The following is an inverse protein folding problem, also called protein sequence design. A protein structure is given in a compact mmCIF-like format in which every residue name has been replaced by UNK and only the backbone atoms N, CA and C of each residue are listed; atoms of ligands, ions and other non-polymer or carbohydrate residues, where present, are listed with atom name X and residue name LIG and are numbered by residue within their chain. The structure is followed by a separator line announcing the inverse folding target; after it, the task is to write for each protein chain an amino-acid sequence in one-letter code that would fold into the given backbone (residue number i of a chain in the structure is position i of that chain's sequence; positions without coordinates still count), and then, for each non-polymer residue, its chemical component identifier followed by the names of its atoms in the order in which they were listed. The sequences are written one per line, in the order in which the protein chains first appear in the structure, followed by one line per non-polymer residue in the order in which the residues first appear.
data_IF_787308365669
#
_entry.id   IF_787308365669
#
_cell.length_a   1.000
_cell.length_b   1.000
_cell.length_c   1.000
_cell.angle_alpha   90.00
_cell.angle_beta   90.00
_cell.angle_gamma   90.00
#
_symmetry.space_group_name_H-M   'P 1'
#
loop_
_entity.id
_entity.type
_entity.pdbx_description
1 polymer ?
#
# COMPACT_ATOMS: atom_id res chain seq x y z
N UNK A 1 -2.13 105.96 -5.07
CA UNK A 1 -1.54 105.34 -6.17
C UNK A 1 -0.69 104.27 -5.30
N UNK A 2 -1.89 102.91 -5.53
CA UNK A 2 -0.94 101.63 -4.86
C UNK A 2 -1.02 100.33 -5.48
N UNK A 3 -0.90 100.03 -6.39
CA UNK A 3 -0.32 98.96 -6.93
C UNK A 3 -0.37 97.58 -6.00
N UNK A 4 -1.70 96.49 -5.81
CA UNK A 4 -1.76 95.39 -5.26
C UNK A 4 -1.33 94.46 -6.31
N UNK A 5 -0.44 93.74 -6.09
CA UNK A 5 0.27 92.11 -6.36
C UNK A 5 -0.98 91.10 -6.24
N UNK A 6 -1.85 90.79 -7.16
CA UNK A 6 -2.33 89.58 -6.62
C UNK A 6 -1.30 88.04 -7.30
N UNK A 7 -1.28 87.27 -5.87
CA UNK A 7 -0.21 86.18 -6.10
C UNK A 7 -1.46 85.13 -6.55
N UNK A 8 -1.15 84.51 -7.61
CA UNK A 8 -2.15 83.29 -7.62
C UNK A 8 -1.22 82.11 -7.25
N UNK A 9 -1.65 80.94 -6.70
CA UNK A 9 -1.18 79.88 -6.13
C UNK A 9 -2.41 78.84 -6.92
N UNK A 10 -0.97 78.05 -8.02
CA UNK A 10 -1.12 77.20 -7.96
C UNK A 10 -1.67 75.54 -7.15
N UNK A 11 -2.26 74.93 -7.31
CA UNK A 11 -2.46 73.59 -6.07
C UNK A 11 -2.38 72.69 -7.45
N UNK A 12 -1.04 72.47 -7.56
CA UNK A 12 -1.25 70.69 -8.18
C UNK A 12 -1.73 69.15 -7.52
N UNK A 13 -2.66 68.94 -7.43
CA UNK A 13 -3.03 68.06 -7.08
C UNK A 13 -2.74 66.94 -8.12
N UNK A 14 -1.94 66.38 -7.55
CA UNK A 14 -1.10 64.56 -8.15
C UNK A 14 -2.15 63.92 -7.30
N UNK A 15 -2.88 62.80 -8.72
CA UNK A 15 -3.29 61.84 -8.72
C UNK A 15 -2.70 61.14 -8.43
N UNK A 16 -2.28 59.85 -7.18
CA UNK A 16 -1.78 59.01 -6.93
C UNK A 16 -2.60 57.99 -7.95
N UNK A 17 -2.75 57.27 -9.27
CA UNK A 17 -3.22 56.13 -9.45
C UNK A 17 -2.56 54.48 -8.90
N UNK A 18 -3.02 54.75 -7.86
CA UNK A 18 -2.68 53.37 -7.17
C UNK A 18 -3.36 51.93 -8.15
N UNK A 19 -2.38 51.21 -9.25
CA UNK A 19 -3.08 50.35 -9.95
C UNK A 19 -2.99 49.04 -8.97
N UNK A 20 -4.22 48.94 -8.48
CA UNK A 20 -3.76 47.68 -8.06
C UNK A 20 -4.36 46.37 -9.10
N UNK A 21 -2.56 45.85 -9.60
CA UNK A 21 -2.53 44.95 -10.07
C UNK A 21 -3.05 43.43 -9.53
N UNK A 22 -4.48 43.46 -10.00
CA UNK A 22 -4.95 42.08 -9.84
C UNK A 22 -4.31 41.23 -10.20
N UNK A 23 -3.10 40.30 -9.47
CA UNK A 23 -2.34 39.27 -10.35
C UNK A 23 -3.46 38.00 -10.87
N UNK A 24 -3.68 37.82 -11.97
CA UNK A 24 -4.58 36.76 -13.03
C UNK A 24 -4.36 35.73 -12.16
N UNK A 25 -4.77 35.38 -11.41
CA UNK A 25 -4.75 33.92 -11.34
C UNK A 25 -4.71 32.90 -12.14
N UNK A 26 -3.58 32.47 -12.90
CA UNK A 26 -3.28 31.45 -13.50
C UNK A 26 -3.84 29.78 -13.47
N UNK A 27 -4.93 30.09 -14.90
CA UNK A 27 -5.51 28.92 -15.29
C UNK A 27 -5.26 27.49 -14.71
N UNK A 28 -5.38 27.25 -13.41
CA UNK A 28 -5.20 25.81 -12.83
C UNK A 28 -4.90 24.98 -13.85
N UNK A 29 -3.85 24.35 -14.45
CA UNK A 29 -3.46 23.09 -14.82
C UNK A 29 -3.75 21.87 -14.08
N UNK A 30 -4.57 20.95 -14.59
CA UNK A 30 -4.58 19.78 -14.30
C UNK A 30 -3.45 19.55 -13.24
N UNK A 31 -3.17 18.78 -12.06
CA UNK A 31 -2.23 17.94 -11.57
C UNK A 31 -2.00 16.50 -12.44
N UNK A 32 -0.98 16.28 -13.07
CA UNK A 32 -1.00 14.92 -13.97
C UNK A 32 -0.38 14.10 -13.05
N UNK A 33 -0.90 13.11 -12.50
CA UNK A 33 -0.54 12.02 -11.70
C UNK A 33 -0.41 11.04 -12.47
N UNK A 34 1.20 9.89 -12.49
CA UNK A 34 1.42 8.92 -13.18
C UNK A 34 0.70 7.48 -12.04
N UNK A 35 0.05 6.45 -12.60
CA UNK A 35 -0.18 5.67 -11.31
C UNK A 35 0.19 4.28 -12.36
N UNK A 36 1.05 3.70 -11.58
CA UNK A 36 1.19 2.44 -11.72
C UNK A 36 0.85 0.94 -10.86
N UNK A 37 0.04 0.62 -11.64
CA UNK A 37 -0.70 -0.73 -10.68
C UNK A 37 -0.43 -1.79 -11.52
N UNK A 38 -0.89 -2.99 -10.89
CA UNK A 38 -1.24 -4.28 -11.81
C UNK A 38 -2.84 -4.39 -11.85
N UNK A 39 -3.31 -4.35 -13.39
CA UNK A 39 -4.58 -4.47 -13.10
C UNK A 39 -4.52 -5.48 -13.82
N UNK A 40 -3.82 -6.55 -14.49
CA UNK A 40 -3.61 -7.75 -15.38
C UNK A 40 -2.25 -8.73 -14.51
N UNK A 41 -2.53 -9.80 -14.75
CA UNK A 41 -1.96 -11.10 -13.92
C UNK A 41 -1.88 -10.57 -12.76
N UNK A 42 -0.62 -11.25 -11.55
CA UNK A 42 -0.69 -11.37 -10.34
C UNK A 42 -1.09 -10.28 -9.76
N UNK A 43 -1.95 -10.21 -8.62
CA UNK A 43 -1.90 -8.97 -8.21
C UNK A 43 -3.22 -8.07 -8.66
N UNK A 44 -3.48 -8.64 -9.74
CA UNK A 44 -4.65 -7.59 -10.00
C UNK A 44 -5.76 -6.75 -9.51
N UNK A 45 -6.06 -7.94 -8.73
CA UNK A 45 -7.15 -7.53 -7.67
C UNK A 45 -6.99 -6.32 -6.88
N UNK A 46 -5.64 -6.28 -6.50
CA UNK A 46 -5.02 -4.85 -5.43
C UNK A 46 -4.85 -3.55 -6.74
N UNK A 47 -4.97 -3.70 -7.81
CA UNK A 47 -4.32 -3.04 -9.14
C UNK A 47 -5.35 -2.23 -9.07
N UNK A 48 -6.78 -3.12 -9.85
CA UNK A 48 -7.76 -3.04 -10.03
C UNK A 48 -8.60 -1.43 -8.71
N UNK A 49 -8.33 -2.45 -7.59
CA UNK A 49 -9.43 -1.77 -6.93
C UNK A 49 -8.54 -0.05 -6.26
N UNK A 50 -7.23 0.20 -6.45
CA UNK A 50 -6.42 1.02 -6.66
C UNK A 50 -6.71 2.21 -7.31
N UNK A 51 -6.93 1.68 -9.13
CA UNK A 51 -7.01 2.88 -10.10
C UNK A 51 -9.03 3.42 -9.98
N UNK A 52 -9.55 2.54 -9.21
CA UNK A 52 -11.05 2.75 -8.54
C UNK A 52 -10.89 4.03 -7.87
N UNK A 53 -10.28 3.74 -6.20
CA UNK A 53 -10.45 4.75 -4.80
C UNK A 53 -9.46 6.16 -5.43
N UNK A 54 -8.67 5.70 -6.73
CA UNK A 54 -7.97 7.04 -6.95
C UNK A 54 -9.20 7.71 -8.20
N UNK A 55 -9.82 7.40 -8.74
CA UNK A 55 -10.65 7.73 -9.62
C UNK A 55 -12.02 8.39 -8.55
N UNK A 56 -12.42 7.33 -7.72
CA UNK A 56 -13.49 8.50 -6.86
C UNK A 56 -12.91 9.47 -5.90
N UNK A 57 -11.64 9.50 -5.58
CA UNK A 57 -10.84 10.66 -5.10
C UNK A 57 -11.01 12.00 -6.29
N UNK A 58 -10.45 11.51 -7.17
CA UNK A 58 -10.74 12.57 -8.36
C UNK A 58 -12.32 13.21 -8.29
N UNK A 59 -13.06 12.63 -9.09
CA UNK A 59 -14.62 13.08 -8.97
C UNK A 59 -15.07 13.85 -7.70
N UNK A 60 -14.61 13.05 -6.13
CA UNK A 60 -14.64 13.98 -5.27
C UNK A 60 -13.98 15.05 -5.00
N UNK A 61 -12.90 15.61 -5.44
CA UNK A 61 -11.75 16.78 -5.81
C UNK A 61 -12.78 17.88 -6.53
N UNK A 62 -13.15 16.99 -7.73
CA UNK A 62 -13.57 18.34 -8.90
C UNK A 62 -14.59 18.38 -8.75
N UNK A 63 -14.87 19.41 -8.07
CA UNK A 63 -16.21 19.71 -7.18
C UNK A 63 -16.63 20.96 -8.10
N UNK A 64 -18.26 21.49 -8.66
CA UNK A 64 -18.20 22.63 -9.79
C UNK A 64 -18.06 23.43 -9.20
N UNK A 65 -16.96 24.27 -10.04
CA UNK A 65 -16.43 25.43 -9.67
C UNK A 65 -14.94 25.13 -8.85
N UNK A 66 -14.55 23.95 -8.00
CA UNK A 66 -13.67 23.65 -7.23
C UNK A 66 -12.07 24.10 -8.50
N UNK A 67 -11.23 24.52 -8.02
CA UNK A 67 -9.77 24.46 -8.40
C UNK A 67 -8.98 23.48 -8.77
N UNK A 68 -8.83 22.05 -8.49
CA UNK A 68 -8.56 21.06 -8.57
C UNK A 68 -9.02 20.61 -9.46
N UNK A 69 -8.03 20.28 -10.66
CA UNK A 69 -8.49 18.70 -11.10
C UNK A 69 -7.14 17.85 -11.75
N UNK A 70 -7.50 16.62 -11.88
CA UNK A 70 -6.53 15.62 -11.94
C UNK A 70 -6.23 14.54 -12.64
N UNK A 71 -5.64 14.47 -13.91
CA UNK A 71 -5.54 13.76 -14.78
C UNK A 71 -4.80 12.47 -14.17
N UNK A 72 -5.46 11.23 -13.82
CA UNK A 72 -4.35 10.20 -14.35
C UNK A 72 -3.81 9.02 -14.87
N UNK A 73 -2.88 9.21 -15.44
CA UNK A 73 -2.24 8.56 -16.24
C UNK A 73 -1.71 7.18 -15.96
N UNK A 74 -2.93 6.25 -15.91
CA UNK A 74 -2.88 4.63 -15.76
C UNK A 74 -1.70 3.95 -16.70
N UNK A 75 -1.00 3.23 -16.30
CA UNK A 75 0.30 2.14 -16.32
C UNK A 75 -0.16 0.83 -15.85
N UNK A 76 -0.49 -0.19 -16.62
CA UNK A 76 -0.34 -1.48 -16.38
C UNK A 76 1.00 -1.94 -15.99
N UNK A 77 1.46 -2.55 -14.58
CA UNK A 77 2.41 -2.85 -14.99
C UNK A 77 2.89 -5.09 -14.32
N UNK A 78 1.82 -5.39 -14.77
CA UNK A 78 1.54 -6.41 -14.08
C UNK A 78 2.87 -7.43 -12.90
N UNK A 79 2.56 -6.40 -11.81
CA UNK A 79 4.04 -6.60 -11.00
C UNK A 79 5.60 -7.20 -11.61
N UNK A 80 5.48 -6.71 -12.99
CA UNK A 80 6.63 -6.55 -14.29
C UNK A 80 7.90 -5.44 -13.69
N UNK A 81 9.02 -5.49 -12.52
CA UNK A 81 9.63 -4.05 -12.67
C UNK A 81 10.49 -3.60 -13.61
N UNK A 82 10.28 -4.47 -15.03
CA UNK A 82 10.92 -3.86 -16.12
C UNK A 82 9.84 -2.81 -16.62
N UNK A 83 8.51 -3.41 -16.33
CA UNK A 83 7.44 -2.48 -17.24
C UNK A 83 6.78 -1.49 -16.10
N UNK A 84 7.01 -1.22 -15.17
CA UNK A 84 7.14 -0.19 -14.11
C UNK A 84 8.40 1.00 -14.27
N UNK A 85 9.40 0.36 -14.61
CA UNK A 85 10.15 1.16 -15.18
C UNK A 85 10.21 1.71 -16.70
N UNK A 86 9.65 1.18 -17.68
CA UNK A 86 9.55 1.87 -18.58
C UNK A 86 8.06 2.85 -18.69
N UNK A 87 7.16 2.50 -17.52
CA UNK A 87 6.11 3.28 -17.43
C UNK A 87 6.58 4.17 -16.52
N UNK A 88 7.31 4.94 -15.64
CA UNK A 88 7.65 5.68 -15.14
C UNK A 88 8.57 6.61 -16.04
N UNK A 89 9.86 6.26 -17.14
CA UNK A 89 10.40 6.97 -17.73
C UNK A 89 9.25 7.40 -19.11
N UNK A 90 8.38 6.45 -19.28
CA UNK A 90 7.38 7.18 -20.43
C UNK A 90 6.75 8.60 -19.67
N UNK A 91 6.14 8.08 -18.55
CA UNK A 91 5.48 9.34 -17.82
C UNK A 91 6.74 10.69 -17.64
N UNK A 92 7.77 10.37 -17.18
CA UNK A 92 8.50 11.73 -16.95
C UNK A 92 8.86 12.41 -18.36
N UNK A 93 9.06 11.27 -19.53
CA UNK A 93 8.70 11.82 -20.70
C UNK A 93 7.89 12.89 -21.46
N UNK A 94 6.60 12.87 -20.57
CA UNK A 94 5.65 13.48 -20.57
C UNK A 94 5.31 14.46 -19.65
N UNK A 95 6.42 14.56 -18.58
CA UNK A 95 6.46 15.93 -17.72
C UNK A 95 5.89 15.63 -16.73
N UNK A 96 5.74 14.13 -16.11
CA UNK A 96 4.92 13.61 -15.09
C UNK A 96 5.86 13.98 -13.76
N UNK A 97 5.36 14.14 -12.64
CA UNK A 97 6.30 14.14 -11.80
C UNK A 97 6.06 13.63 -10.19
N UNK A 98 4.81 13.33 -10.33
CA UNK A 98 3.97 12.47 -9.15
C UNK A 98 3.74 11.47 -9.58
N UNK A 99 3.90 10.39 -9.28
CA UNK A 99 3.76 8.92 -9.32
C UNK A 99 2.58 8.04 -7.83
N UNK A 100 1.57 7.40 -8.14
CA UNK A 100 1.09 7.04 -7.35
C UNK A 100 1.30 4.91 -7.75
N UNK A 101 1.78 4.85 -6.76
CA UNK A 101 2.48 3.24 -6.99
C UNK A 101 3.79 3.24 -7.20
N UNK A 102 4.55 2.12 -7.72
CA UNK A 102 4.46 1.12 -7.62
C UNK A 102 3.87 0.38 -6.60
N UNK A 103 3.22 -1.27 -6.49
CA UNK A 103 2.49 -1.96 -5.53
C UNK A 103 3.58 -2.79 -4.92
N UNK A 104 4.16 -3.45 -5.56
CA UNK A 104 5.48 -4.19 -5.06
C UNK A 104 7.15 -3.85 -4.62
N UNK A 105 7.27 -4.41 -4.27
CA UNK A 105 8.76 -3.72 -3.35
C UNK A 105 9.65 -3.76 -4.43
N UNK A 106 9.40 -5.26 -5.37
CA UNK A 106 10.31 -5.46 -6.72
C UNK A 106 9.85 -3.86 -7.85
N UNK A 107 9.05 -3.93 -7.91
CA UNK A 107 8.65 -2.51 -8.69
C UNK A 107 8.82 -1.41 -8.43
N UNK A 108 8.65 -1.15 -6.96
CA UNK A 108 9.58 0.17 -6.27
C UNK A 108 11.09 0.19 -6.13
N UNK A 109 11.48 -1.20 -5.98
CA UNK A 109 13.20 -1.30 -5.87
C UNK A 109 14.01 -0.60 -7.04
N UNK A 110 13.18 -0.95 -8.56
CA UNK A 110 13.65 -1.67 -9.69
C UNK A 110 13.09 0.32 -10.07
N UNK A 111 12.10 0.99 -9.81
CA UNK A 111 12.11 2.19 -10.68
C UNK A 111 12.69 3.60 -9.14
N UNK A 112 13.21 3.16 -8.13
CA UNK A 112 13.60 3.85 -7.23
C UNK A 112 14.52 5.00 -7.89
N UNK A 113 16.16 4.20 -8.20
CA UNK A 113 16.84 5.31 -8.88
C UNK A 113 16.80 5.61 -9.88
N UNK A 114 15.86 5.73 -10.63
CA UNK A 114 14.87 6.69 -11.67
C UNK A 114 14.56 7.75 -11.33
N UNK A 115 13.59 7.42 -10.29
CA UNK A 115 12.67 8.45 -9.39
C UNK A 115 13.66 9.75 -8.65
N UNK A 116 14.22 9.12 -8.19
CA UNK A 116 15.61 9.89 -6.98
C UNK A 116 16.51 10.55 -8.16
N UNK A 117 16.93 10.45 -9.26
CA UNK A 117 17.44 10.99 -10.47
C UNK A 117 16.85 11.85 -11.10
N UNK A 118 15.58 11.86 -11.09
CA UNK A 118 14.74 12.63 -12.11
C UNK A 118 13.61 14.06 -11.44
N UNK A 119 14.05 13.85 -10.24
CA UNK A 119 13.07 14.37 -8.97
C UNK A 119 11.79 14.23 -9.29
N UNK A 120 11.30 12.73 -9.38
CA UNK A 120 10.02 12.34 -9.23
C UNK A 120 9.51 11.98 -7.92
N UNK A 121 8.54 12.40 -7.22
CA UNK A 121 7.71 11.71 -6.45
C UNK A 121 6.84 10.67 -6.15
N UNK A 122 7.38 10.07 -5.34
CA UNK A 122 6.81 8.45 -5.84
C UNK A 122 5.97 8.02 -4.33
N UNK A 123 4.86 7.65 -4.18
CA UNK A 123 3.67 7.28 -3.42
C UNK A 123 2.95 5.84 -3.63
N UNK A 124 3.85 5.35 -3.20
CA UNK A 124 3.64 3.39 -2.84
C UNK A 124 2.76 3.06 -1.87
N UNK A 125 1.84 2.69 -2.29
CA UNK A 125 0.69 2.30 -1.29
C UNK A 125 0.38 1.07 -0.74
N UNK A 126 1.56 0.20 -1.43
CA UNK A 126 2.07 -1.55 -1.09
C UNK A 126 3.13 -2.02 -0.96
N UNK A 127 4.21 -1.15 -1.16
CA UNK A 127 5.96 -1.38 -0.84
C UNK A 127 5.88 -1.87 0.22
N UNK A 128 6.05 -2.53 1.21
CA UNK A 128 6.28 -2.62 2.56
C UNK A 128 7.64 -2.94 2.98
N UNK A 129 8.07 -3.46 1.94
CA UNK A 129 10.03 -4.11 1.91
C UNK A 129 10.43 -3.27 2.67
N UNK A 130 11.20 -3.20 4.56
CA UNK A 130 11.82 -3.08 5.15
C UNK A 130 13.66 -2.85 4.47
N UNK A 131 14.14 -2.41 3.42
CA UNK A 131 15.23 -2.50 2.64
C UNK A 131 14.80 -0.99 1.98
N UNK A 132 13.78 -0.47 1.77
CA UNK A 132 13.29 0.58 0.45
C UNK A 132 12.91 1.62 2.01
N UNK A 133 13.01 1.38 3.14
CA UNK A 133 12.67 2.80 4.18
C UNK A 133 14.08 2.75 4.38
N UNK A 134 14.22 4.09 3.27
CA UNK A 134 15.65 5.02 3.40
C UNK A 134 15.01 6.47 3.39
N UNK A 135 15.31 7.02 4.43
CA UNK A 135 15.61 8.90 4.59
C UNK A 135 16.37 9.20 3.54
N UNK A 136 15.58 10.23 3.33
CA UNK A 136 15.91 11.55 2.46
C UNK A 136 15.62 11.27 1.00
N UNK A 137 15.37 9.99 0.46
CA UNK A 137 14.77 9.94 -0.80
C UNK A 137 13.62 10.13 -1.46
N UNK A 138 13.05 9.62 -2.55
CA UNK A 138 12.19 10.70 -3.27
C UNK A 138 10.45 9.62 -3.06
N UNK A 139 10.91 8.71 -2.48
CA UNK A 139 10.06 7.67 -1.82
C UNK A 139 9.05 8.01 -1.34
N UNK A 140 7.97 7.67 -0.99
CA UNK A 140 6.48 7.68 0.56
C UNK A 140 5.95 6.67 0.41
N UNK A 141 5.60 5.95 1.14
CA UNK A 141 5.17 5.15 1.43
C UNK A 141 3.30 4.85 2.47
N UNK A 142 2.32 4.77 1.84
CA UNK A 142 1.13 5.22 2.79
C UNK A 142 1.14 3.48 3.33
N UNK A 143 2.06 3.12 3.67
CA UNK A 143 1.54 1.65 4.83
C UNK A 143 3.15 1.58 5.52
N UNK A 144 2.32 0.62 6.62
CA UNK A 144 3.50 0.47 7.39
C UNK A 144 4.61 -0.50 6.55
N UNK A 145 5.56 -0.69 7.01
CA UNK A 145 6.97 -1.43 6.32
C UNK A 145 6.63 -2.81 7.37
N UNK A 146 7.07 -4.05 6.67
CA UNK A 146 7.39 -5.35 7.14
C UNK A 146 8.15 -5.44 8.55
N UNK A 147 8.56 -4.70 8.83
CA UNK A 147 8.69 -4.92 10.32
C UNK A 147 7.94 -4.86 11.24
N UNK A 148 6.97 -3.94 11.17
CA UNK A 148 5.57 -3.61 12.11
C UNK A 148 4.27 -5.26 11.50
N UNK A 149 4.53 -4.96 10.30
CA UNK A 149 3.84 -6.74 9.88
C UNK A 149 4.15 -7.76 10.38
N UNK A 150 5.77 -7.88 10.13
CA UNK A 150 6.00 -9.03 11.34
C UNK A 150 5.50 -9.31 12.41
N UNK A 151 5.59 -8.29 12.78
CA UNK A 151 5.49 -8.15 14.81
C UNK A 151 3.87 -8.41 14.91
N UNK A 152 3.13 -7.90 14.02
CA UNK A 152 2.04 -8.68 14.01
C UNK A 152 1.96 -10.10 13.55
N UNK A 153 2.06 -10.54 12.74
CA UNK A 153 1.93 -12.15 12.78
C UNK A 153 2.87 -12.63 13.47
N UNK A 154 3.67 -12.13 14.09
CA UNK A 154 4.29 -12.69 15.40
C UNK A 154 3.92 -13.20 16.39
N UNK A 155 3.08 -12.07 16.28
CA UNK A 155 2.59 -11.80 17.83
C UNK A 155 0.90 -13.20 17.87
N UNK A 156 0.72 -12.57 16.79
CA UNK A 156 -1.06 -13.87 16.29
C UNK A 156 -0.38 -15.53 16.57
N UNK A 157 0.68 -15.45 15.78
CA UNK A 157 1.37 -17.07 15.92
C UNK A 157 1.39 -17.35 17.22
N UNK A 158 2.36 -16.30 18.30
CA UNK A 158 2.62 -16.25 19.83
C UNK A 158 1.48 -16.29 20.44
N UNK A 159 0.57 -15.64 20.42
CA UNK A 159 -0.99 -15.88 21.09
C UNK A 159 -1.65 -17.25 20.41
N UNK A 160 -1.49 -17.92 19.10
CA UNK A 160 -2.19 -18.76 19.00
C UNK A 160 -1.39 -20.30 19.33
N UNK A 161 -0.28 -20.21 20.38
CA UNK A 161 0.83 -20.93 20.70
C UNK A 161 1.54 -21.78 19.78
N UNK A 162 1.93 -21.10 18.92
CA UNK A 162 2.83 -21.38 17.45
C UNK A 162 3.90 -21.11 18.33
N UNK A 163 5.24 -22.54 18.24
CA UNK A 163 6.60 -21.97 18.45
C UNK A 163 7.60 -22.53 17.50
N UNK A 164 6.55 -23.38 16.36
CA UNK A 164 8.09 -23.27 15.41
C UNK A 164 6.97 -23.11 14.16
N UNK A 165 7.74 -22.55 13.24
CA UNK A 165 7.17 -22.21 11.58
C UNK A 165 8.11 -23.37 10.64
N UNK A 166 7.74 -23.37 9.58
CA UNK A 166 7.97 -23.94 8.23
C UNK A 166 7.67 -22.86 6.96
N UNK A 167 8.58 -21.85 7.04
CA UNK A 167 8.27 -20.83 5.87
C UNK A 167 8.28 -21.20 4.31
N UNK A 168 7.65 -20.78 3.47
CA UNK A 168 7.13 -20.69 2.23
C UNK A 168 6.97 -19.64 1.77
N UNK A 169 7.87 -18.82 0.95
CA UNK A 169 7.76 -17.42 0.61
C UNK A 169 8.23 -17.69 -1.33
N UNK A 170 7.61 -16.57 -1.67
CA UNK A 170 8.27 -16.49 -3.21
C UNK A 170 9.38 -15.36 -3.36
N UNK A 171 10.26 -15.89 -4.63
CA UNK A 171 11.69 -15.04 -4.13
C UNK A 171 12.11 -13.48 -4.75
N UNK A 172 11.25 -12.71 -4.26
CA UNK A 172 10.73 -11.70 -4.67
C UNK A 172 11.50 -10.34 -3.58
N UNK A 173 11.73 -9.30 -3.98
CA UNK A 173 11.65 -8.27 -2.50
C UNK A 173 11.09 -7.98 -1.55
N UNK A 174 9.33 -7.84 -1.72
CA UNK A 174 8.60 -8.00 -0.53
C UNK A 174 8.61 -9.20 -0.20
N UNK A 175 7.86 -10.15 -0.67
CA UNK A 175 8.16 -11.78 0.15
C UNK A 175 9.04 -12.27 0.46
N UNK A 176 10.55 -11.89 0.36
CA UNK A 176 11.87 -12.57 1.03
C UNK A 176 12.09 -11.33 1.94
N UNK A 177 11.54 -10.14 1.79
CA UNK A 177 11.83 -9.30 3.31
C UNK A 177 11.10 -9.30 4.22
N UNK A 178 9.98 -9.25 3.71
CA UNK A 178 8.52 -10.34 5.11
C UNK A 178 9.09 -11.40 5.95
N UNK A 179 9.60 -12.13 4.97
CA UNK A 179 10.12 -13.32 5.56
C UNK A 179 11.30 -13.38 6.47
N UNK A 180 12.37 -12.20 6.03
CA UNK A 180 13.23 -12.59 6.77
C UNK A 180 13.15 -11.43 7.84
N UNK A 181 11.73 -10.64 8.01
CA UNK A 181 11.80 -9.87 8.93
C UNK A 181 10.87 -10.82 10.24
N UNK A 182 9.77 -11.62 9.40
CA UNK A 182 9.28 -12.38 10.97
C UNK A 182 9.82 -13.60 11.21
N UNK A 183 10.80 -14.05 10.35
CA UNK A 183 11.86 -15.16 11.21
C UNK A 183 12.95 -14.52 11.92
N UNK A 184 13.55 -13.02 12.02
CA UNK A 184 14.16 -12.57 13.02
C UNK A 184 13.44 -12.13 13.97
N UNK A 185 12.16 -11.59 13.88
CA UNK A 185 10.87 -11.12 14.81
C UNK A 185 10.73 -12.99 15.65
N UNK A 186 10.20 -14.09 15.14
CA UNK A 186 9.73 -14.79 15.94
C UNK A 186 10.85 -15.81 16.37
N UNK A 187 12.44 -15.56 15.80
CA UNK A 187 13.78 -16.14 16.71
C UNK A 187 14.01 -15.40 17.69
N UNK A 188 13.73 -13.86 17.71
CA UNK A 188 13.80 -12.99 18.94
C UNK A 188 12.47 -13.21 19.87
N UNK A 189 11.59 -14.01 19.88
CA UNK A 189 11.04 -14.42 20.61
C UNK A 189 11.19 -16.20 21.42
N UNK A 190 12.26 -16.50 20.58
CA UNK A 190 12.53 -17.76 21.53
C UNK A 190 11.99 -19.07 20.52
N UNK A 191 10.96 -18.98 18.86
CA UNK A 191 10.97 -19.69 18.55
C UNK A 191 11.64 -20.39 17.76
N UNK A 192 11.25 -21.56 16.93
CA UNK A 192 12.42 -22.08 16.16
C UNK A 192 11.62 -22.17 14.58
N UNK A 193 12.55 -21.62 13.64
CA UNK A 193 12.37 -21.57 12.36
C UNK A 193 13.20 -22.30 11.79
N UNK A 194 12.43 -23.49 10.74
CA UNK A 194 13.34 -23.76 9.81
C UNK A 194 13.69 -23.00 8.29
N UNK A 195 14.45 -24.31 7.68
CA UNK A 195 14.82 -24.08 6.73
C UNK A 195 14.03 -23.24 5.76
N UNK A 196 12.63 -23.96 5.39
CA UNK A 196 11.31 -23.83 4.58
C UNK A 196 12.03 -24.11 3.39
N UNK A 197 11.18 -22.92 2.49
CA UNK A 197 11.37 -23.23 0.93
C UNK A 197 11.13 -21.81 0.29
N UNK A 198 11.83 -21.55 -0.77
CA UNK A 198 12.03 -20.37 -1.99
C UNK A 198 11.66 -20.76 -2.80
N UNK A 199 10.80 -20.13 -3.59
CA UNK A 199 10.29 -20.68 -4.97
C UNK A 199 10.71 -19.31 -5.43
N UNK A 200 10.32 -19.71 -6.82
CA UNK A 200 11.06 -18.69 -7.96
C UNK A 200 9.57 -17.71 -8.47
N UNK A 201 9.24 -16.47 -8.68
CA UNK A 201 7.89 -15.60 -9.38
C UNK A 201 7.35 -16.58 -10.56
N UNK A 202 8.03 -17.33 -11.44
CA UNK A 202 7.56 -17.62 -12.42
C UNK A 202 7.63 -19.60 -12.39
N UNK A 203 7.26 -19.74 -10.80
CA UNK A 203 6.60 -21.19 -10.40
C UNK A 203 5.35 -21.32 -11.00
N UNK A 204 5.36 -22.35 -11.81
CA UNK A 204 3.64 -22.50 -11.75
C UNK A 204 3.32 -24.15 -11.34
N UNK A 205 4.31 -24.89 -10.87
CA UNK A 205 4.55 -26.21 -10.20
C UNK A 205 4.29 -26.32 -8.66
N UNK A 206 3.77 -26.16 -7.94
CA UNK A 206 4.16 -25.91 -6.42
C UNK A 206 4.23 -27.87 -5.50
N UNK A 207 4.28 -28.45 -6.63
CA UNK A 207 4.62 -30.35 -6.05
C UNK A 207 6.08 -29.99 -5.29
N UNK A 208 6.95 -30.01 -5.69
CA UNK A 208 8.27 -29.90 -4.80
C UNK A 208 8.04 -28.91 -3.63
N UNK A 209 7.88 -27.84 -3.72
CA UNK A 209 8.15 -26.90 -3.09
C UNK A 209 7.02 -27.19 -1.48
N UNK A 210 6.05 -28.21 -1.67
CA UNK A 210 4.78 -28.75 -0.62
C UNK A 210 5.51 -30.23 -0.09
N UNK A 211 6.28 -30.56 -1.16
CA UNK A 211 7.07 -32.26 -0.70
C UNK A 211 8.07 -31.51 -0.03
N UNK A 212 8.51 -30.63 0.01
CA UNK A 212 9.44 -29.98 0.94
C UNK A 212 9.58 -29.51 2.55
N UNK A 213 8.73 -28.76 2.51
CA UNK A 213 7.74 -28.08 3.85
C UNK A 213 6.87 -29.14 4.46
N UNK A 214 6.63 -30.36 3.88
CA UNK A 214 5.79 -31.64 4.26
C UNK A 214 6.72 -32.13 5.18
N UNK A 215 7.97 -32.37 4.42
CA UNK A 215 9.26 -32.98 4.95
C UNK A 215 9.62 -32.20 6.36
N UNK A 216 9.30 -31.11 6.06
CA UNK A 216 10.19 -30.40 7.21
C UNK A 216 9.14 -30.46 8.70
N UNK A 217 8.11 -30.33 8.17
CA UNK A 217 6.42 -30.04 8.97
C UNK A 217 6.82 -31.62 10.04
N UNK A 218 6.63 -32.86 9.12
CA UNK A 218 6.78 -33.85 10.00
C UNK A 218 7.96 -33.96 10.58
N UNK A 219 9.51 -33.45 10.28
CA UNK A 219 10.56 -33.50 10.95
C UNK A 219 10.70 -32.46 12.30
N UNK A 220 10.26 -31.74 11.90
CA UNK A 220 9.27 -30.94 13.46
C UNK A 220 8.16 -31.59 14.42
N UNK A 221 7.50 -32.70 14.56
CA UNK A 221 6.45 -33.20 14.91
C UNK A 221 7.07 -34.08 15.76
N UNK A 222 8.35 -34.44 15.08
CA UNK A 222 9.36 -35.22 16.24
C UNK A 222 9.71 -35.11 17.07
N UNK A 223 9.86 -33.62 17.41
CA UNK A 223 10.67 -32.79 18.14
C UNK A 223 9.58 -31.44 18.98
N UNK A 224 8.16 -31.71 18.65
CA UNK A 224 7.75 -30.41 19.50
C UNK A 224 5.91 -30.88 19.03
N UNK A 225 4.93 -31.01 20.10
CA UNK A 225 3.77 -30.98 19.85
C UNK A 225 3.29 -30.38 18.20
N UNK A 226 2.52 -31.04 17.69
CA UNK A 226 2.15 -30.74 16.49
C UNK A 226 0.69 -29.42 16.33
N UNK A 227 0.27 -29.12 17.38
CA UNK A 227 -0.58 -28.13 17.34
C UNK A 227 0.40 -26.27 17.90
N UNK A 228 1.88 -26.49 18.54
CA UNK A 228 2.42 -25.19 18.05
C UNK A 228 3.38 -25.23 16.75
N UNK A 229 3.10 -26.18 15.74
CA UNK A 229 3.63 -25.79 14.71
C UNK A 229 3.15 -25.03 13.60
N UNK A 230 2.94 -24.53 13.11
CA UNK A 230 2.22 -23.84 11.79
C UNK A 230 3.30 -23.69 9.80
N UNK A 231 2.89 -23.69 9.29
CA UNK A 231 3.29 -23.37 7.67
C UNK A 231 3.21 -21.83 8.18
N UNK A 232 4.19 -20.83 7.74
CA UNK A 232 3.75 -19.65 7.28
C UNK A 232 4.47 -19.66 5.77
N UNK A 233 3.07 -18.82 5.38
CA UNK A 233 3.75 -18.33 3.13
C UNK A 233 3.40 -16.91 3.17
N UNK A 234 4.76 -16.48 2.57
CA UNK A 234 4.31 -15.10 2.24
C UNK A 234 4.36 -15.23 0.35
N UNK A 235 2.97 -14.75 -0.43
CA UNK A 235 2.89 -15.06 -1.63
C UNK A 235 1.86 -13.78 -2.15
N UNK A 236 1.70 -13.86 -3.16
CA UNK A 236 0.71 -13.56 -4.18
C UNK A 236 -0.90 -14.12 -4.46
N UNK A 237 -1.35 -13.84 -5.62
CA UNK A 237 -2.41 -14.79 -6.08
C UNK A 237 -2.20 -16.48 -6.24
N UNK A 238 -0.45 -16.44 -6.61
CA UNK A 238 -0.50 -17.72 -6.84
C UNK A 238 -0.60 -18.60 -5.83
N UNK A 239 -1.17 -18.21 -4.60
CA UNK A 239 -1.78 -19.06 -3.55
C UNK A 239 -2.30 -20.18 -3.65
N UNK A 240 -3.48 -19.58 -4.74
CA UNK A 240 -4.27 -20.39 -5.29
C UNK A 240 -3.68 -21.96 -6.02
N UNK A 241 -2.41 -21.65 -6.63
CA UNK A 241 -1.33 -23.13 -7.27
C UNK A 241 -0.91 -23.73 -5.78
N UNK A 242 -0.45 -23.21 -5.13
CA UNK A 242 0.66 -23.65 -3.41
C UNK A 242 -0.96 -24.30 -2.87
N UNK A 243 -1.68 -23.45 -2.73
CA UNK A 243 -3.10 -24.70 -2.00
C UNK A 243 -3.68 -25.69 -2.93
N UNK A 244 -3.65 -25.55 -4.07
CA UNK A 244 -4.22 -26.61 -4.83
C UNK A 244 -3.52 -27.89 -4.75
N UNK A 245 -1.86 -27.66 -4.81
CA UNK A 245 -0.80 -28.84 -4.70
C UNK A 245 -1.01 -29.19 -3.16
N UNK A 246 -1.27 -28.61 -2.55
CA UNK A 246 -1.03 -28.56 -0.86
C UNK A 246 -2.30 -29.65 -0.46
N UNK A 247 -3.63 -29.39 -1.00
CA UNK A 247 -4.95 -30.21 -0.42
C UNK A 247 -4.82 -31.42 -0.54
N UNK A 248 -3.74 -32.23 -1.22
CA UNK A 248 -3.94 -33.62 -0.98
C UNK A 248 -2.38 -34.04 -0.20
N UNK A 249 -1.84 -33.19 0.63
CA UNK A 249 -0.66 -33.67 1.40
C UNK A 249 -1.39 -33.70 2.62
N UNK A 250 -1.52 -34.77 3.38
CA UNK A 250 -1.72 -34.98 4.48
C UNK A 250 -1.55 -34.42 6.21
N UNK A 251 0.14 -33.93 5.54
CA UNK A 251 0.89 -33.20 6.89
C UNK A 251 0.75 -31.92 6.95
N UNK A 252 0.70 -31.31 5.86
CA UNK A 252 0.70 -30.21 5.80
C UNK A 252 -0.80 -29.21 5.65
N UNK A 253 -1.87 -29.79 5.30
CA UNK A 253 -3.12 -30.23 4.69
C UNK A 253 -4.09 -29.83 6.94
N UNK A 254 -3.33 -30.94 7.45
CA UNK A 254 -3.12 -31.03 9.08
C UNK A 254 -2.63 -30.22 9.97
N UNK A 255 -2.01 -29.02 9.26
CA UNK A 255 -0.88 -28.26 9.91
C UNK A 255 -1.74 -26.67 9.32
N UNK A 256 -1.75 -25.87 10.94
CA UNK A 256 -1.93 -24.24 10.72
C UNK A 256 -1.05 -23.60 9.94
N UNK A 257 -1.69 -22.63 9.47
CA UNK A 257 -1.20 -22.22 8.36
C UNK A 257 -1.10 -20.44 8.30
N UNK A 258 -0.34 -19.71 8.23
CA UNK A 258 -0.35 -17.94 8.75
C UNK A 258 0.13 -17.46 7.16
N UNK A 259 -0.30 -16.54 6.50
CA UNK A 259 0.14 -15.66 5.51
C UNK A 259 0.57 -14.39 5.39
N UNK A 260 0.60 -13.73 4.55
CA UNK A 260 1.01 -12.39 4.28
C UNK A 260 0.01 -11.23 3.99
N UNK A 261 0.76 -9.96 4.19
CA UNK A 261 -0.34 -8.81 3.30
C UNK A 261 -0.38 -8.74 1.91
N UNK A 262 0.19 -9.98 1.23
CA UNK A 262 0.05 -9.77 -0.12
C UNK A 262 -1.35 -10.88 -0.71
N UNK A 263 -1.63 -11.57 0.20
CA UNK A 263 -2.90 -12.65 -0.13
C UNK A 263 -4.56 -12.13 0.48
N UNK A 264 -4.01 -11.07 1.81
CA UNK A 264 -5.35 -10.74 2.02
C UNK A 264 -6.06 -9.71 0.77
N UNK A 265 -7.78 -10.27 1.23
CA UNK A 265 -8.70 -9.76 0.40
C UNK A 265 -8.39 -10.88 -0.98
N UNK A 266 -7.60 -11.66 -0.98
CA UNK A 266 -7.15 -11.90 -2.72
C UNK A 266 -8.76 -12.30 -3.44
N UNK A 267 -9.18 -12.15 -4.08
CA UNK A 267 -10.24 -12.24 -4.97
C UNK A 267 -10.29 -13.84 -5.49
N UNK A 268 -8.85 -13.96 -6.45
CA UNK A 268 -8.62 -15.89 -7.56
C UNK A 268 -8.48 -16.62 -5.76
N UNK A 269 -8.28 -16.19 -4.71
CA UNK A 269 -8.74 -17.14 -4.20
C UNK A 269 -9.97 -18.10 -3.69
N UNK A 270 -10.84 -16.81 -3.39
CA UNK A 270 -11.99 -17.08 -3.06
C UNK A 270 -12.70 -17.92 -4.42
N UNK A 271 -12.72 -17.70 -5.73
CA UNK A 271 -13.51 -17.88 -6.84
C UNK A 271 -12.47 -19.35 -6.97
N UNK A 272 -11.25 -19.97 -6.31
CA UNK A 272 -10.74 -21.47 -6.84
C UNK A 272 -11.40 -22.34 -5.47
N UNK A 273 -12.62 -23.02 -5.58
CA UNK A 273 -13.26 -23.66 -4.51
C UNK A 273 -12.04 -24.87 -3.83
N UNK A 274 -10.97 -25.27 -4.24
CA UNK A 274 -10.11 -25.82 -3.72
C UNK A 274 -9.10 -25.42 -2.93
N UNK A 275 -9.09 -23.74 -3.09
CA UNK A 275 -7.96 -23.68 -2.59
C UNK A 275 -8.49 -22.74 -1.67
N UNK A 276 -10.15 -22.33 -1.65
CA UNK A 276 -10.17 -21.89 -0.47
C UNK A 276 -11.10 -22.77 0.16
N UNK A 277 -11.56 -23.94 0.01
CA UNK A 277 -11.39 -24.91 0.58
C UNK A 277 -9.84 -25.12 1.44
N UNK A 278 -8.88 -25.37 1.14
CA UNK A 278 -7.98 -25.26 1.78
C UNK A 278 -7.57 -24.23 2.95
N UNK A 279 -7.92 -23.02 2.22
CA UNK A 279 -7.54 -21.72 3.15
C UNK A 279 -8.22 -22.12 4.59
N UNK A 280 -9.86 -22.46 4.67
CA UNK A 280 -10.67 -22.40 5.63
C UNK A 280 -9.88 -23.54 6.34
N UNK A 281 -9.82 -24.62 5.94
CA UNK A 281 -9.73 -26.04 6.85
C UNK A 281 -8.61 -25.75 7.37
N UNK A 282 -7.69 -25.08 7.36
CA UNK A 282 -5.99 -24.56 8.11
C UNK A 282 -5.76 -23.88 8.67
N UNK A 283 -6.85 -23.16 8.93
CA UNK A 283 -6.90 -21.27 9.28
C UNK A 283 -6.32 -20.50 8.85
N UNK A 284 -6.29 -19.71 7.92
CA UNK A 284 -5.24 -19.34 7.41
C UNK A 284 -5.29 -17.72 7.39
N UNK A 285 -4.65 -17.11 8.51
CA UNK A 285 -5.11 -15.42 8.69
C UNK A 285 -4.16 -14.91 7.78
N UNK A 286 -4.25 -13.78 7.37
CA UNK A 286 -3.17 -12.96 6.72
C UNK A 286 -3.77 -11.72 7.31
N UNK A 287 -2.20 -10.89 7.25
CA UNK A 287 -2.29 -9.72 7.83
C UNK A 287 -2.86 -8.64 6.11
N UNK A 288 -3.00 -7.12 6.84
CA UNK A 288 -2.74 -6.41 6.40
C UNK A 288 -3.29 -5.13 7.49
N UNK A 289 -2.43 -4.18 6.84
CA UNK A 289 -2.77 -3.06 7.99
C UNK A 289 -4.51 -2.21 8.38
N UNK A 290 -4.91 -2.56 9.53
CA UNK A 290 -6.23 -1.90 9.26
C UNK A 290 -6.51 -0.72 9.40
N UNK A 291 -8.11 -0.63 9.28
CA UNK A 291 -8.35 1.09 9.19
C UNK A 291 -9.04 1.29 10.59
N UNK A 292 -9.18 2.40 11.10
CA UNK A 292 -9.38 2.73 12.47
C UNK A 292 -11.35 2.23 12.37
N UNK A 293 -11.95 1.42 13.22
CA UNK A 293 -13.17 1.19 13.24
C UNK A 293 -13.61 2.30 13.76
N UNK A 294 -13.83 3.59 14.18
CA UNK A 294 -13.77 4.32 14.73
C UNK A 294 -14.22 5.70 13.40
N UNK A 295 -13.64 5.66 12.34
CA UNK A 295 -13.69 6.19 11.05
C UNK A 295 -14.97 5.37 10.14
N UNK A 296 -15.65 4.36 10.55
CA UNK A 296 -16.05 3.24 9.58
C UNK A 296 -17.18 4.10 8.50
N UNK A 297 -17.69 5.19 9.38
CA UNK A 297 -18.95 6.05 8.30
C UNK A 297 -17.84 6.94 7.36
N UNK A 298 -16.95 6.93 7.37
CA UNK A 298 -16.04 7.93 6.17
C UNK A 298 -15.50 6.58 5.26
N UNK A 299 -14.57 5.75 5.88
CA UNK A 299 -14.27 4.66 4.45
C UNK A 299 -15.39 3.72 3.95
N UNK A 300 -16.00 2.73 4.76
CA UNK A 300 -17.39 1.91 4.71
C UNK A 300 -17.69 2.53 3.06
N UNK A 301 -18.33 3.39 2.97
CA UNK A 301 -18.92 4.50 1.14
C UNK A 301 -17.80 4.36 0.27
N UNK A 302 -16.61 4.51 0.56
CA UNK A 302 -15.59 4.48 -0.68
C UNK A 302 -15.28 3.18 -0.32
N UNK A 303 -15.57 2.26 0.01
CA UNK A 303 -15.30 0.78 -0.19
C UNK A 303 -16.40 -0.10 -0.78
N UNK A 304 -17.44 0.38 -0.50
CA UNK A 304 -18.71 -0.16 -0.98
C UNK A 304 -19.25 0.52 -2.67
N UNK A 305 -18.50 1.38 -3.04
CA UNK A 305 -18.38 2.30 -4.44
C UNK A 305 -17.33 1.91 -5.17
N UNK A 306 -16.16 0.89 -4.38
CA UNK A 306 -15.30 0.28 -5.09
C UNK A 306 -15.14 -0.72 -5.40
N UNK A 307 -16.12 -1.38 -4.60
CA UNK A 307 -16.53 -2.98 -4.53
C UNK A 307 -17.65 -3.22 -5.67
N UNK A 308 -18.64 -2.58 -6.13
CA UNK A 308 -19.75 -2.11 -6.81
C UNK A 308 -19.15 -1.81 -8.25
N UNK A 309 -17.75 -0.97 -7.70
CA UNK A 309 -17.43 -0.87 -9.57
C UNK A 309 -16.62 -2.12 -10.45
N UNK A 310 -15.93 -2.92 -9.57
CA UNK A 310 -15.00 -3.71 -9.62
C UNK A 310 -15.64 -5.19 -9.20
N UNK A 311 -16.17 -5.92 -8.44
CA UNK A 311 -16.57 -6.72 -7.91
C UNK A 311 -15.60 -7.47 -7.07
N UNK A 312 -14.38 -6.30 -6.44
CA UNK A 312 -13.89 -6.57 -5.93
C UNK A 312 -13.96 -5.67 -4.17
N UNK A 313 -13.74 -6.51 -3.12
CA UNK A 313 -13.74 -5.73 -1.57
C UNK A 313 -11.90 -5.42 -1.28
N UNK A 314 -11.82 -4.02 -1.80
CA UNK A 314 -10.69 -3.26 -1.02
C UNK A 314 -10.35 -3.66 -0.51
N UNK A 315 -9.14 -3.29 -0.15
CA UNK A 315 -8.08 -3.69 0.73
C UNK A 315 -7.56 -2.18 1.40
N UNK A 316 -6.72 -2.01 2.38
CA UNK A 316 -6.31 -0.96 3.04
C UNK A 316 -5.42 -0.18 2.30
N UNK A 317 -4.82 -0.96 1.35
CA UNK A 317 -3.54 -0.13 0.49
C UNK A 317 -4.34 0.20 -0.38
N UNK A 318 -5.31 -0.08 -1.02
CA UNK A 318 -6.35 0.45 -2.65
C UNK A 318 -6.92 1.92 -1.90
N UNK A 319 -7.65 2.11 -0.57
CA UNK A 319 -7.96 3.26 0.28
C UNK A 319 -7.24 3.80 0.55
N UNK A 320 -6.00 3.82 1.03
CA UNK A 320 -4.79 4.82 1.24
C UNK A 320 -4.33 5.48 0.24
N UNK A 321 -5.01 4.87 -1.53
CA UNK A 321 -4.53 5.62 -2.36
C UNK A 321 -5.52 6.95 -3.15
N UNK A 322 -6.83 6.81 -2.07
CA UNK A 322 -7.87 7.56 -2.29
C UNK A 322 -7.21 8.86 -1.21
N UNK A 323 -6.76 8.39 -0.27
CA UNK A 323 -5.92 9.80 1.00
C UNK A 323 -4.68 10.36 0.08
N UNK A 324 -3.60 9.36 -0.38
CA UNK A 324 -2.79 10.31 -1.24
C UNK A 324 -2.93 11.28 -2.75
N UNK A 325 -4.15 11.98 -2.75
CA UNK A 325 -4.85 12.61 -3.33
C UNK A 325 -5.15 13.56 -3.13
N UNK A 326 -5.67 13.31 -1.73
CA UNK A 326 -5.96 14.47 -0.55
C UNK A 326 -5.04 15.31 -0.37
N UNK A 327 -3.46 14.59 0.32
CA UNK A 327 -2.47 15.12 0.75
C UNK A 327 -1.62 15.60 -0.30
N UNK A 328 -2.25 15.03 -1.59
CA UNK A 328 -1.50 15.71 -3.08
C UNK A 328 -2.00 17.33 -3.15
N UNK A 329 -3.65 17.45 -2.41
CA UNK A 329 -4.04 18.55 -3.05
C UNK A 329 -3.88 19.53 -2.39
N UNK A 330 -3.46 19.17 -0.69
CA UNK A 330 -3.30 20.15 0.22
C UNK A 330 -1.78 20.41 0.25
N UNK A 331 -1.03 19.71 -0.07
CA UNK A 331 0.52 19.58 -0.67
C UNK A 331 0.47 20.93 -1.39
N UNK A 332 -0.09 20.73 -2.65
CA UNK A 332 -0.28 22.22 -3.68
C UNK A 332 -1.13 23.24 -2.94
N UNK A 333 -1.59 23.40 -2.83
CA UNK A 333 -2.49 24.53 -1.73
C UNK A 333 -1.38 25.29 -0.71
N UNK A 334 -0.89 24.44 -0.18
CA UNK A 334 0.22 24.99 0.49
C UNK A 334 1.62 25.20 -0.14
N UNK A 335 2.16 25.09 -0.97
CA UNK A 335 2.95 25.17 -2.05
C UNK A 335 3.21 26.33 -2.71
N UNK A 336 3.22 27.37 -2.56
CA UNK A 336 3.20 28.90 -3.46
C UNK A 336 4.05 28.86 -4.69
N UNK A 337 4.38 28.02 -4.68
CA UNK A 337 5.56 28.42 -5.85
C UNK A 337 5.87 26.60 -6.87
N UNK A 338 4.97 25.81 -7.51
CA UNK A 338 5.47 24.97 -7.83
C UNK A 338 6.41 25.15 -8.68
N UNK A 339 7.12 25.71 -8.11
CA UNK A 339 8.73 25.77 -8.93
C UNK A 339 9.90 24.97 -8.68
N UNK A 340 9.70 24.79 -7.58
CA UNK A 340 11.13 23.82 -7.01
C UNK A 340 10.32 22.35 -6.60
N UNK A 341 11.33 21.21 -6.65
CA UNK A 341 10.77 19.83 -6.25
C UNK A 341 10.79 19.74 -4.71
N UNK A 342 12.26 20.81 -4.15
CA UNK A 342 12.07 20.02 -2.88
C UNK A 342 11.27 21.08 -1.93
N UNK A 343 10.97 22.21 -2.13
CA UNK A 343 9.82 22.81 -1.45
C UNK A 343 8.38 21.79 -1.95
N UNK A 344 7.52 21.22 -3.01
CA UNK A 344 6.91 20.25 -2.99
C UNK A 344 6.81 19.15 -2.50
N UNK A 345 8.07 18.30 -2.16
CA UNK A 345 8.40 17.60 -1.41
C UNK A 345 8.22 17.45 0.25
N UNK A 346 8.62 18.75 0.56
CA UNK A 346 8.39 19.01 1.43
C UNK A 346 6.78 19.46 2.42
N UNK A 347 6.66 20.18 1.58
CA UNK A 347 4.93 20.57 1.28
C UNK A 347 4.03 19.19 1.53
N UNK A 348 4.47 17.99 0.57
CA UNK A 348 3.69 16.65 0.81
C UNK A 348 3.84 16.45 1.95
N UNK A 349 5.36 16.29 2.89
CA UNK A 349 5.66 15.77 4.25
C UNK A 349 4.58 16.08 5.15
N UNK A 350 4.64 17.47 5.38
CA UNK A 350 3.84 18.55 6.18
C UNK A 350 2.60 18.13 6.18
N UNK A 351 1.76 18.47 4.90
CA UNK A 351 0.10 17.61 4.52
C UNK A 351 0.50 16.32 4.83
N UNK A 352 1.02 15.15 4.65
CA UNK A 352 1.10 13.75 5.16
C UNK A 352 0.64 13.74 6.38
N UNK A 353 2.00 14.61 6.99
CA UNK A 353 2.07 14.47 8.73
C UNK A 353 0.75 15.13 9.60
N UNK A 354 0.03 15.98 8.68
CA UNK A 354 -1.11 16.84 8.98
C UNK A 354 -2.40 16.32 8.73
N UNK A 355 -2.77 15.25 7.97
CA UNK A 355 -4.00 14.67 7.35
C UNK A 355 -4.35 13.68 7.92
N UNK A 356 -5.57 13.44 8.57
CA UNK A 356 -6.42 12.50 8.98
C UNK A 356 -7.56 11.76 7.86
N UNK A 357 -7.12 10.97 7.12
CA UNK A 357 -7.81 10.57 5.86
C UNK A 357 -8.90 9.17 6.29
N UNK A 358 -9.57 8.71 5.55
CA UNK A 358 -10.16 7.66 5.69
C UNK A 358 -9.26 6.43 6.15
N UNK A 359 -8.55 6.36 5.87
CA UNK A 359 -7.58 5.34 6.50
C UNK A 359 -7.14 5.48 8.08
N UNK A 360 -7.41 6.81 8.79
CA UNK A 360 -6.54 7.00 9.64
C UNK A 360 -5.49 8.59 9.73
N UNK A 361 -4.64 8.58 10.71
CA UNK A 361 -3.68 9.20 10.45
C UNK A 361 -2.33 8.54 9.54
N UNK A 362 -2.41 9.61 8.92
CA UNK A 362 -1.28 9.57 7.54
C UNK A 362 0.37 9.44 7.40
N UNK A 363 0.32 10.09 8.91
CA UNK A 363 1.85 10.78 9.50
C UNK A 363 2.89 9.80 9.03
N UNK A 364 4.10 9.96 8.23
CA UNK A 364 5.26 9.24 8.19
C UNK A 364 6.18 9.06 9.28
N UNK A 365 6.94 8.59 8.83
CA UNK A 365 8.42 8.26 9.79
C UNK A 365 9.34 8.93 9.16
N UNK A 366 10.74 9.08 9.95
CA UNK A 366 11.77 9.35 8.93
C UNK A 366 12.37 8.82 7.81
N UNK A 367 11.54 7.60 7.34
CA UNK A 367 12.09 6.97 6.47
C UNK A 367 10.88 7.22 5.02
N UNK A 368 9.96 8.22 5.75
CA UNK A 368 8.94 8.41 4.69
C UNK A 368 7.64 7.17 4.70
N UNK A 369 7.98 6.27 5.55
CA UNK A 369 6.86 5.68 5.77
C UNK A 369 5.58 5.70 6.52
N UNK A 370 4.71 5.53 6.56
CA UNK A 370 3.46 5.24 7.55
C UNK A 370 4.31 4.89 8.82
N UNK A 371 3.74 6.16 9.99
CA UNK A 371 4.49 5.76 11.00
C UNK A 371 3.97 4.48 12.36
N UNK A 372 2.70 4.88 11.83
CA UNK A 372 1.54 3.42 12.86
C UNK A 372 0.09 2.82 11.83
N UNK A 373 -0.15 1.81 12.19
CA UNK A 373 -1.16 1.56 11.72
C UNK A 373 -1.61 0.27 12.47
N UNK A 374 -2.63 -0.02 13.06
CA UNK A 374 -3.47 -1.40 13.62
C UNK A 374 -3.00 -2.22 12.31
N UNK A 375 -2.40 -3.85 12.23
CA UNK A 375 -2.77 -4.90 11.81
C UNK A 375 -4.64 -5.54 12.06
N UNK A 376 -5.01 -5.90 11.05
CA UNK A 376 -6.44 -6.58 10.82
C UNK A 376 -6.03 -8.18 10.26
N UNK A 377 -6.31 -9.13 10.57
CA UNK A 377 -5.81 -10.50 10.44
C UNK A 377 -7.43 -11.19 9.50
N UNK A 378 -7.42 -11.29 8.40
CA UNK A 378 -8.39 -11.87 7.17
C UNK A 378 -8.45 -13.24 6.80
N UNK A 379 -9.37 -14.14 7.44
CA UNK A 379 -9.36 -15.65 6.81
C UNK A 379 -10.59 -15.75 6.23
N UNK A 380 -10.25 -16.67 4.76
CA UNK A 380 -11.36 -17.06 4.74
C UNK A 380 -12.60 -18.27 5.40
N UNK A 381 -13.87 -18.03 5.41
CA UNK A 381 -14.80 -18.56 5.90
C UNK A 381 -15.87 -18.95 5.09
N UNK A 382 -16.43 -19.69 5.34
CA UNK A 382 -17.80 -20.16 4.73
C UNK A 382 -19.19 -19.51 5.38
N UNK A 383 -20.40 -18.94 4.69
CA UNK A 383 -21.10 -18.84 5.35
C UNK A 383 -22.53 -19.16 4.01
N UNK A 384 -23.16 -20.03 4.39
CA UNK A 384 -23.91 -21.04 3.58
C UNK A 384 -23.96 -21.53 2.26
N UNK A 385 -22.52 -21.77 2.37
CA UNK A 385 -21.56 -22.71 1.60
C UNK A 385 -20.91 -22.11 0.47
N UNK A 386 -20.68 -20.38 0.66
CA UNK A 386 -20.17 -19.25 0.28
C UNK A 386 -19.25 -19.04 0.66
N UNK A 387 -17.82 -18.88 0.28
CA UNK A 387 -16.62 -18.23 0.50
C UNK A 387 -16.67 -17.21 0.70
N UNK A 388 -15.77 -16.46 1.56
CA UNK A 388 -15.66 -15.12 1.92
C UNK A 388 -14.75 -14.81 3.04
N UNK A 389 -14.18 -13.21 2.85
CA UNK A 389 -13.06 -13.03 3.95
C UNK A 389 -13.69 -12.19 5.11
N UNK A 390 -13.43 -12.89 6.48
CA UNK A 390 -13.60 -12.43 7.54
C UNK A 390 -12.49 -12.22 8.18
N UNK A 391 -12.93 -10.82 9.31
CA UNK A 391 -11.82 -10.27 9.76
C UNK A 391 -11.94 -11.55 11.22
N UNK A 392 -10.59 -11.94 11.40
CA UNK A 392 -10.24 -12.72 12.82
C UNK A 392 -9.75 -12.38 13.74
N UNK A 393 -8.89 -11.70 13.83
CA UNK A 393 -8.06 -11.34 14.72
C UNK A 393 -7.66 -9.35 14.41
N UNK A 394 -7.75 -8.79 15.42
CA UNK A 394 -6.43 -7.35 15.25
C UNK A 394 -5.68 -7.61 16.02
N UNK A 395 -4.47 -6.64 15.36
CA UNK A 395 -3.41 -6.52 16.67
C UNK A 395 -3.03 -4.75 16.64
N UNK A 396 -2.96 -4.47 17.56
CA UNK A 396 -3.15 -3.21 17.54
C UNK A 396 -1.74 -2.83 18.69
N UNK A 397 -0.66 -1.99 19.04
CA UNK A 397 0.42 -1.57 20.23
C UNK A 397 0.67 -3.19 21.12
N UNK A 398 0.80 -4.08 20.79
CA UNK A 398 1.40 -4.93 20.95
C UNK A 398 0.58 -6.14 21.65
N UNK A 399 -0.64 -5.56 21.26
CA UNK A 399 -1.88 -6.67 21.76
C UNK A 399 -2.17 -7.45 20.42
N UNK A 400 -3.04 -8.78 20.69
CA UNK A 400 -3.97 -9.13 19.68
C UNK A 400 -5.54 -9.42 20.20
N UNK A 401 -6.51 -8.94 19.52
CA UNK A 401 -7.80 -9.25 20.05
C UNK A 401 -8.57 -10.34 19.13
#
# INVERSE_FOLDING_TARGET
MFKGHARSVFITISLLLLSITVAAKQPNRPLRVGVLASLTGPGSSLGQSTVVALQLAAEKLETPGGQFKVHLLVHDTQLDPNLALEAIQELDKQGVTVIIGPQSSSELAKIKPYADSHNILVISQGSTASSLSIAGDNIFRLCPNDKREAEAIVALMWHDGIRTIVPLWRNDVGNGGLHDSVKSAFENMGGTVTAGFRYETTTTNFGPAIAEISSQVASARSSSPPATIAVYLAAFDEVVGVFNSAASDSVVSGTSWYGSDGVALSQPLLDNSNAANFASSVNYPNPIFGLDDALQSSWQPISDAIEARTGIKPDAFALSTYDALFILNHALDNSRRVGDFADFKSAFVDAANSYVGITGSTALDAAGDRASAPFDFWAVRFTNGVPGWVRVARYNNGQVF
#
